data_IF_710436245834
#
_entry.id   IF_710436245834
#
_cell.length_a   1.000
_cell.length_b   1.000
_cell.length_c   1.000
_cell.angle_alpha   90.00
_cell.angle_beta   90.00
_cell.angle_gamma   90.00
#
_symmetry.space_group_name_H-M   'P 1'
#
loop_
_entity.id
_entity.type
_entity.pdbx_description
1 polymer ?
#
# COMPACT_ATOMS: atom_id res chain seq x y z
N UNK A 1 4.37 2.22 7.94
CA UNK A 1 5.50 1.92 7.41
C UNK A 1 5.71 2.59 6.64
N UNK A 2 6.66 3.50 6.80
CA UNK A 2 7.90 4.50 6.11
C UNK A 2 8.76 3.70 6.01
N UNK A 3 9.17 3.56 4.60
CA UNK A 3 10.63 3.33 4.28
C UNK A 3 11.64 4.65 4.57
N UNK A 4 12.06 4.71 5.54
CA UNK A 4 13.07 5.67 6.10
C UNK A 4 14.56 5.76 5.54
N UNK A 5 14.56 6.39 3.82
CA UNK A 5 15.97 6.58 3.98
C UNK A 5 15.74 8.62 3.55
N UNK A 6 16.69 9.17 4.56
CA UNK A 6 17.17 10.60 4.64
C UNK A 6 18.74 10.11 3.61
N UNK A 7 18.77 10.78 2.72
CA UNK A 7 20.07 11.04 2.23
C UNK A 7 20.21 12.67 1.30
N UNK A 8 20.62 13.09 1.95
CA UNK A 8 20.95 14.88 0.89
C UNK A 8 22.13 14.50 0.61
N UNK A 9 22.28 15.12 -0.50
CA UNK A 9 23.57 15.02 -1.60
C UNK A 9 23.80 16.28 -2.11
N UNK A 10 24.63 16.69 -2.26
CA UNK A 10 25.20 17.74 -2.83
C UNK A 10 26.67 18.28 -2.41
N UNK A 11 28.04 17.56 -3.15
CA UNK A 11 28.55 18.54 -4.00
C UNK A 11 29.36 17.53 -5.13
N UNK A 12 29.58 18.23 -6.09
CA UNK A 12 29.98 17.43 -7.67
C UNK A 12 31.42 16.94 -7.59
N UNK A 13 32.04 15.74 -7.30
CA UNK A 13 33.07 15.05 -7.98
C UNK A 13 32.24 13.29 -8.28
N UNK A 14 33.10 13.09 -9.61
CA UNK A 14 32.33 11.91 -10.17
C UNK A 14 31.26 11.61 -10.01
N UNK A 15 30.91 12.29 -11.17
CA UNK A 15 29.21 12.04 -11.80
C UNK A 15 28.56 10.66 -11.97
N UNK A 16 28.85 10.07 -11.75
CA UNK A 16 27.90 8.82 -11.09
C UNK A 16 26.05 8.96 -11.47
N UNK A 17 25.27 8.55 -12.11
CA UNK A 17 24.09 8.73 -11.82
C UNK A 17 23.40 8.40 -10.89
N UNK A 18 23.25 9.31 -9.33
CA UNK A 18 21.79 9.06 -8.44
C UNK A 18 21.51 8.39 -8.63
N UNK A 19 21.24 6.97 -8.76
CA UNK A 19 20.14 5.29 -9.09
C UNK A 19 19.50 6.11 -8.13
N UNK A 20 17.77 6.67 -8.09
CA UNK A 20 16.59 6.73 -7.52
C UNK A 20 16.53 5.31 -6.89
N UNK A 21 16.51 5.33 -5.81
CA UNK A 21 16.25 3.87 -5.40
C UNK A 21 14.77 3.44 -5.66
N UNK A 22 14.18 3.27 -6.72
CA UNK A 22 13.26 2.50 -6.87
C UNK A 22 13.99 1.27 -6.88
N UNK A 23 13.52 0.02 -6.02
CA UNK A 23 13.78 -1.32 -5.84
C UNK A 23 12.36 -1.39 -6.78
N UNK A 24 12.55 -1.94 -8.12
CA UNK A 24 11.38 -2.04 -8.90
C UNK A 24 10.19 -2.60 -8.17
N UNK A 25 9.30 -1.98 -7.61
CA UNK A 25 8.34 -2.09 -6.90
C UNK A 25 7.84 -3.55 -7.37
N UNK A 26 7.74 -4.71 -7.58
CA UNK A 26 7.05 -5.50 -7.14
C UNK A 26 5.92 -5.09 -7.45
N UNK A 27 5.40 -5.73 -9.18
CA UNK A 27 4.01 -5.77 -10.00
C UNK A 27 3.28 -6.14 -9.20
N UNK A 28 2.64 -5.55 -8.56
CA UNK A 28 1.23 -5.32 -7.32
C UNK A 28 0.57 -6.13 -7.94
N UNK A 29 0.12 -7.31 -8.10
CA UNK A 29 -1.25 -7.80 -8.94
C UNK A 29 -1.59 -8.52 -7.56
N UNK A 30 -2.87 -8.46 -7.86
CA UNK A 30 -4.27 -9.33 -6.68
C UNK A 30 -4.14 -10.29 -7.06
N UNK A 31 -4.58 -11.18 -6.43
CA UNK A 31 -4.45 -12.94 -6.46
C UNK A 31 -5.79 -12.67 -6.74
N UNK A 32 -6.21 -13.43 -8.27
CA UNK A 32 -7.91 -14.00 -8.91
C UNK A 32 -9.10 -14.11 -7.66
N UNK A 33 -8.19 -15.17 -6.58
CA UNK A 33 -8.98 -15.91 -5.95
C UNK A 33 -9.51 -14.62 -4.50
N UNK A 34 -9.04 -13.89 -4.50
CA UNK A 34 -9.41 -12.50 -3.31
C UNK A 34 -10.35 -11.17 -3.93
N UNK A 35 -10.50 -11.59 -5.20
CA UNK A 35 -11.85 -11.03 -5.33
C UNK A 35 -12.78 -11.52 -5.32
N UNK A 36 -13.64 -10.39 -4.87
CA UNK A 36 -15.26 -11.05 -4.71
C UNK A 36 -16.28 -9.82 -5.05
N UNK A 37 -17.08 -9.94 -5.44
CA UNK A 37 -18.29 -9.13 -6.16
C UNK A 37 -18.97 -8.46 -4.80
N UNK A 38 -18.61 -7.30 -5.04
CA UNK A 38 -19.13 -6.40 -3.65
C UNK A 38 -20.98 -6.95 -3.76
N UNK A 39 -21.49 -6.88 -4.47
CA UNK A 39 -22.81 -7.09 -4.16
C UNK A 39 -22.99 -8.26 -3.59
N UNK A 40 -22.24 -9.55 -3.42
CA UNK A 40 -21.74 -10.66 -2.48
C UNK A 40 -21.33 -10.45 -1.20
N UNK A 41 -21.36 -9.18 -0.81
CA UNK A 41 -20.73 -8.78 0.40
C UNK A 41 -21.76 -8.12 1.47
N UNK A 42 -22.12 -8.58 2.51
CA UNK A 42 -22.85 -8.43 3.61
C UNK A 42 -22.03 -7.43 4.85
N UNK A 43 -22.76 -6.07 4.64
CA UNK A 43 -22.18 -5.04 5.43
C UNK A 43 -22.60 -5.39 7.00
N UNK A 44 -22.58 -5.84 8.20
CA UNK A 44 -22.81 -5.56 9.44
C UNK A 44 -22.55 -4.30 10.46
N UNK A 45 -22.39 -5.36 11.97
CA UNK A 45 -22.38 -4.11 12.50
C UNK A 45 -20.63 -3.47 12.60
N UNK A 46 -20.24 -2.05 13.20
CA UNK A 46 -19.26 -1.52 13.10
C UNK A 46 -18.57 -1.96 14.59
N UNK A 47 -17.41 -2.11 14.13
CA UNK A 47 -16.20 -2.78 14.83
C UNK A 47 -15.35 -1.87 14.70
N UNK A 48 -14.83 -1.02 14.10
CA UNK A 48 -13.72 0.03 14.83
C UNK A 48 -14.10 1.58 13.81
N UNK A 49 -13.52 2.60 14.58
CA UNK A 49 -13.43 3.30 13.64
C UNK A 49 -11.84 4.58 13.94
N UNK A 50 -10.98 4.93 12.81
CA UNK A 50 -9.47 5.54 13.12
C UNK A 50 -9.76 6.81 12.37
N UNK A 51 -8.52 7.59 12.30
CA UNK A 51 -8.33 8.77 11.35
C UNK A 51 -8.47 8.78 9.97
N UNK A 52 -8.24 6.99 9.49
CA UNK A 52 -8.44 7.32 7.91
C UNK A 52 -9.57 6.43 7.54
N UNK A 53 -10.37 6.21 8.46
CA UNK A 53 -11.30 5.09 7.71
C UNK A 53 -12.50 3.88 9.28
N UNK A 54 -13.03 3.31 8.78
CA UNK A 54 -14.41 2.64 9.19
C UNK A 54 -14.49 1.43 9.37
N UNK A 55 -14.25 0.68 10.54
CA UNK A 55 -14.18 -0.78 9.95
C UNK A 55 -15.49 -1.69 10.45
N UNK A 56 -16.06 -2.22 9.54
CA UNK A 56 -17.54 -2.87 9.15
C UNK A 56 -16.78 -4.21 9.35
N UNK A 57 -17.99 -5.46 10.08
CA UNK A 57 -17.67 -6.74 10.14
C UNK A 57 -18.32 -7.58 8.86
N UNK A 58 -17.39 -7.88 7.94
CA UNK A 58 -18.37 -8.76 6.52
C UNK A 58 -18.28 -9.96 6.39
N UNK A 59 -19.71 -9.82 5.60
CA UNK A 59 -20.04 -11.64 5.66
C UNK A 59 -20.18 -11.75 4.51
N UNK A 60 -19.60 -12.61 4.08
CA UNK A 60 -19.57 -13.58 2.53
C UNK A 60 -21.07 -14.53 2.24
N UNK A 61 -21.94 -14.22 1.55
CA UNK A 61 -22.83 -15.20 1.28
C UNK A 61 -22.70 -16.33 0.35
#
# INVERSE_FOLDING_TARGET
>A
MSCSSESRVEEEESRTPHRNCFTACPELTIDENLLLDPKLLFIASKIGEGAHGKVYEGRSV
#
